data_IF_048924319488
#
_entry.id   IF_048924319488
#
_cell.length_a   1.000
_cell.length_b   1.000
_cell.length_c   1.000
_cell.angle_alpha   90.00
_cell.angle_beta   90.00
_cell.angle_gamma   90.00
#
_symmetry.space_group_name_H-M   'P 1'
#
loop_
_entity.id
_entity.type
_entity.pdbx_description
1 polymer ?
#
# COMPACT_ATOMS: atom_id res chain seq x y z
N UNK A 1 -15.33 9.76 -4.22
CA UNK A 1 -15.23 8.09 -3.89
C UNK A 1 -13.70 7.59 -3.76
N UNK A 2 -13.05 8.42 -2.56
CA UNK A 2 -11.54 8.46 -2.48
C UNK A 2 -11.26 7.54 -1.03
N UNK A 3 -12.42 7.39 -0.10
CA UNK A 3 -11.67 7.62 1.54
C UNK A 3 -12.10 5.73 1.92
N UNK A 4 -12.43 4.94 0.85
CA UNK A 4 -12.91 3.37 1.52
C UNK A 4 -11.40 2.88 1.59
N UNK A 5 -10.20 3.12 0.20
CA UNK A 5 -8.78 2.51 0.02
C UNK A 5 -7.83 2.97 1.26
N UNK A 6 -7.79 4.07 0.88
CA UNK A 6 -6.82 4.39 2.45
C UNK A 6 -7.41 3.92 3.67
N UNK A 7 -8.55 3.56 4.25
CA UNK A 7 -9.15 2.91 5.17
C UNK A 7 -8.07 1.70 4.78
N UNK A 8 -8.82 0.85 4.32
CA UNK A 8 -7.84 -0.40 3.88
C UNK A 8 -6.42 -0.42 4.33
N UNK A 9 -5.83 0.37 3.59
CA UNK A 9 -4.09 0.72 4.02
C UNK A 9 -4.07 0.57 5.39
N UNK A 10 -4.51 1.58 5.82
CA UNK A 10 -4.26 2.01 7.02
C UNK A 10 -5.13 1.46 8.15
N UNK A 11 -6.05 0.62 8.29
CA UNK A 11 -6.65 0.43 9.33
C UNK A 11 -6.68 -1.57 9.21
N UNK A 12 -6.13 -1.68 8.43
CA UNK A 12 -5.84 -3.26 8.23
C UNK A 12 -4.29 -3.43 7.90
N UNK A 13 -3.50 -2.71 8.31
CA UNK A 13 -1.78 -2.74 8.18
C UNK A 13 -0.93 -4.44 7.96
N UNK A 14 -2.36 -5.38 8.51
CA UNK A 14 -2.03 -7.03 8.36
C UNK A 14 -2.78 -7.60 7.44
N UNK A 15 -3.36 -7.09 6.95
CA UNK A 15 -3.71 -7.55 5.27
C UNK A 15 -3.03 -7.46 3.98
N UNK A 16 -2.72 -8.59 3.75
CA UNK A 16 -2.34 -8.52 2.31
C UNK A 16 -2.44 -7.76 1.01
N UNK A 17 -1.47 -7.06 0.67
CA UNK A 17 -1.98 -6.27 -0.41
C UNK A 17 -1.55 -6.71 -2.05
N UNK A 18 -2.22 -6.44 -2.92
CA UNK A 18 -2.40 -7.42 -4.32
C UNK A 18 -0.83 -6.28 -4.87
N UNK A 19 -1.05 -5.37 -5.00
CA UNK A 19 0.29 -4.54 -5.50
C UNK A 19 1.64 -4.50 -4.92
N UNK A 20 1.75 -5.49 -3.50
CA UNK A 20 2.76 -5.58 -2.95
C UNK A 20 3.02 -7.26 -2.63
N UNK A 21 2.54 -7.59 -4.06
CA UNK A 21 2.66 -9.17 -3.86
C UNK A 21 1.81 -9.85 -3.04
N UNK A 22 0.72 -9.32 -2.50
CA UNK A 22 -0.15 -10.09 -1.33
C UNK A 22 0.82 -10.27 -0.53
N UNK A 23 1.76 -9.29 0.02
CA UNK A 23 2.30 -9.03 1.58
C UNK A 23 1.78 -8.23 1.84
N UNK A 24 2.12 -8.48 3.42
CA UNK A 24 1.49 -7.01 4.11
C UNK A 24 2.39 -5.85 4.08
N UNK A 25 1.96 -4.37 3.86
CA UNK A 25 2.66 -3.45 3.41
C UNK A 25 3.89 -2.94 4.58
N UNK A 26 3.57 -2.99 5.93
CA UNK A 26 4.53 -3.20 7.36
C UNK A 26 5.92 -4.13 6.73
N UNK A 27 5.30 -5.37 6.57
CA UNK A 27 6.67 -6.49 6.53
C UNK A 27 7.73 -5.87 4.87
N UNK A 28 7.25 -4.76 4.73
CA UNK A 28 8.39 -4.12 3.33
C UNK A 28 9.34 -3.12 3.75
N UNK A 29 8.76 -2.08 5.23
CA UNK A 29 9.06 -1.35 5.47
C UNK A 29 10.75 -1.64 6.16
N UNK A 30 11.06 -2.81 6.25
CA UNK A 30 12.48 -3.06 6.74
C UNK A 30 13.21 -3.14 5.58
N UNK A 31 13.52 -2.88 4.49
CA UNK A 31 14.19 -2.52 3.27
C UNK A 31 13.77 -1.39 2.37
N UNK A 32 14.78 -0.28 2.24
CA UNK A 32 14.97 0.60 1.07
C UNK A 32 14.27 0.49 -0.15
N UNK A 33 14.24 -0.70 -1.01
CA UNK A 33 13.24 -0.86 -1.88
C UNK A 33 11.73 -1.08 -1.71
N UNK A 34 11.28 -2.17 -0.29
CA UNK A 34 10.22 -1.82 0.06
C UNK A 34 9.42 -0.87 0.45
N UNK A 35 10.36 0.01 1.08
CA UNK A 35 10.17 1.36 1.37
C UNK A 35 9.16 2.51 0.36
N UNK A 36 10.12 1.87 -0.76
CA UNK A 36 9.59 2.90 -2.04
C UNK A 36 8.39 2.52 -3.18
N UNK A 37 8.42 0.93 -2.59
CA UNK A 37 7.14 0.38 -3.47
C UNK A 37 5.95 0.91 -2.57
N UNK A 38 6.61 0.63 -1.51
CA UNK A 38 4.74 1.22 -0.30
C UNK A 38 4.74 2.94 -0.98
N UNK A 39 5.43 3.56 -1.22
CA UNK A 39 5.44 4.88 -0.88
C UNK A 39 4.61 5.19 -2.71
N UNK A 40 5.51 4.87 -3.78
CA UNK A 40 4.76 4.59 -5.06
C UNK A 40 3.35 4.09 -5.10
N UNK A 41 2.82 3.07 -4.47
CA UNK A 41 1.17 2.56 -4.47
C UNK A 41 0.49 3.66 -3.34
N UNK A 42 1.02 4.20 -2.27
CA UNK A 42 0.27 5.24 -1.51
C UNK A 42 -0.17 6.29 -2.25
N UNK A 43 1.12 7.01 -3.72
CA UNK A 43 1.10 7.87 -4.36
C UNK A 43 -0.19 7.91 -5.42
N UNK A 44 0.25 6.04 -5.94
CA UNK A 44 -1.14 6.12 -6.75
C UNK A 44 -2.16 6.06 -6.69
N UNK A 45 -2.22 5.52 -5.21
CA UNK A 45 -3.74 5.41 -4.57
C UNK A 45 -4.56 7.00 -4.21
N UNK A 46 -3.83 8.07 -4.05
CA UNK A 46 -3.93 9.52 -3.79
C UNK A 46 -4.14 10.32 -5.38
N UNK A 47 -3.74 9.95 -6.38
CA UNK A 47 -3.88 9.74 -7.68
C UNK A 47 -4.95 9.28 -8.11
N UNK A 48 -5.85 7.81 -7.72
CA UNK A 48 -6.65 7.07 -7.96
C UNK A 48 -6.83 6.37 -9.17
N UNK A 49 -4.93 6.06 -9.15
CA UNK A 49 -5.07 5.14 -10.15
C UNK A 49 -4.34 3.95 -9.72
N UNK A 50 -5.05 3.02 -10.21
CA UNK A 50 -5.05 1.63 -9.39
C UNK A 50 -4.52 -0.17 -10.42
N UNK A 51 -3.70 -0.80 -9.49
CA UNK A 51 -3.34 -2.11 -10.31
C UNK A 51 -3.90 -3.44 -9.54
#
# INVERSE_FOLDING_TARGET
MQSARWRSFFLSPSEPYKALDNKIPMSWLNSKFGADMVLDELGRIEHGVFS
#
